data_IF_834242377472
#
_entry.id   IF_834242377472
#
_cell.length_a   1.000
_cell.length_b   1.000
_cell.length_c   1.000
_cell.angle_alpha   90.00
_cell.angle_beta   90.00
_cell.angle_gamma   90.00
#
_symmetry.space_group_name_H-M   'P 1'
#
loop_
_entity.id
_entity.type
_entity.pdbx_description
1 polymer ?
#
# COMPACT_ATOMS: atom_id res chain seq x y z
N UNK A 1 -64.70 18.41 -55.44
CA UNK A 1 -64.50 19.94 -56.32
C UNK A 1 -65.92 20.52 -55.91
N UNK A 2 -66.45 21.24 -54.77
CA UNK A 2 -66.90 21.54 -54.18
C UNK A 2 -66.79 21.82 -53.12
N UNK A 3 -66.71 23.13 -52.45
CA UNK A 3 -67.07 23.43 -50.39
C UNK A 3 -66.22 24.82 -50.57
N UNK A 4 -64.81 25.46 -51.48
CA UNK A 4 -64.28 26.43 -51.30
C UNK A 4 -64.39 27.39 -51.64
N UNK A 5 -65.49 27.87 -53.09
CA UNK A 5 -66.09 28.91 -53.52
C UNK A 5 -67.39 29.54 -52.86
N UNK A 6 -67.88 28.92 -51.83
CA UNK A 6 -69.09 29.54 -51.65
C UNK A 6 -69.03 30.31 -49.83
N UNK A 7 -67.72 30.05 -49.33
CA UNK A 7 -67.05 30.70 -48.86
C UNK A 7 -67.02 32.16 -48.87
N UNK A 8 -66.42 32.56 -50.25
CA UNK A 8 -65.99 33.54 -50.64
C UNK A 8 -66.94 34.44 -51.32
N UNK A 9 -68.44 33.93 -52.41
CA UNK A 9 -69.31 34.71 -52.38
C UNK A 9 -70.24 35.09 -51.37
N UNK A 10 -70.11 34.17 -50.15
CA UNK A 10 -70.80 35.15 -48.40
C UNK A 10 -70.51 36.12 -48.13
N UNK A 11 -68.96 36.02 -48.40
CA UNK A 11 -68.09 37.51 -48.11
C UNK A 11 -67.93 38.63 -48.70
N UNK A 12 -68.65 38.41 -50.13
CA UNK A 12 -68.38 39.55 -51.16
C UNK A 12 -70.07 40.97 -51.47
N UNK A 13 -71.27 39.92 -50.54
CA UNK A 13 -72.15 40.39 -50.71
C UNK A 13 -72.77 41.55 -50.02
N UNK A 14 -72.00 41.53 -49.15
CA UNK A 14 -72.40 42.84 -48.05
C UNK A 14 -71.23 43.88 -48.11
N UNK A 15 -70.78 44.41 -49.19
CA UNK A 15 -69.57 45.24 -49.16
C UNK A 15 -69.92 46.18 -49.56
N UNK A 16 -71.22 46.01 -50.54
CA UNK A 16 -71.60 47.83 -51.03
C UNK A 16 -73.11 48.26 -50.90
N UNK A 17 -73.50 47.71 -49.73
CA UNK A 17 -74.36 48.91 -48.81
C UNK A 17 -74.02 49.80 -47.69
N UNK A 18 -72.54 49.96 -47.50
CA UNK A 18 -72.13 50.67 -46.61
C UNK A 18 -71.35 51.63 -46.85
N UNK A 19 -72.00 52.37 -47.66
CA UNK A 19 -71.36 53.79 -48.13
C UNK A 19 -72.05 55.00 -47.75
N UNK A 20 -73.93 54.52 -47.38
CA UNK A 20 -74.52 55.87 -47.15
C UNK A 20 -75.28 56.00 -45.77
N UNK A 21 -74.95 55.02 -44.63
CA UNK A 21 -75.38 55.35 -43.47
C UNK A 21 -73.84 55.82 -42.61
N UNK A 22 -74.00 56.63 -41.61
CA UNK A 22 -72.42 57.03 -40.71
C UNK A 22 -72.10 56.26 -40.09
N UNK A 23 -70.57 56.10 -40.16
CA UNK A 23 -69.83 55.28 -39.70
C UNK A 23 -70.42 54.78 -38.04
N UNK A 24 -71.01 55.13 -37.42
CA UNK A 24 -71.81 54.60 -36.07
C UNK A 24 -73.18 53.55 -36.15
N UNK A 25 -73.59 53.67 -36.91
CA UNK A 25 -74.79 52.78 -37.45
C UNK A 25 -74.02 50.63 -38.11
N UNK A 26 -72.99 51.07 -38.59
CA UNK A 26 -72.53 49.98 -39.30
C UNK A 26 -71.97 48.65 -38.23
N UNK A 27 -72.45 47.69 -38.26
CA UNK A 27 -72.41 46.70 -36.58
C UNK A 27 -70.88 46.20 -36.96
N UNK A 28 -70.57 46.31 -38.45
CA UNK A 28 -68.64 46.04 -38.62
C UNK A 28 -67.87 46.51 -38.19
N UNK A 29 -68.50 48.12 -37.98
CA UNK A 29 -67.54 49.55 -36.94
C UNK A 29 -67.85 48.63 -35.66
N UNK A 30 -68.49 48.55 -34.84
CA UNK A 30 -68.68 48.40 -33.21
C UNK A 30 -67.68 46.97 -33.55
N UNK A 31 -67.95 45.78 -34.34
CA UNK A 31 -67.14 44.86 -33.98
C UNK A 31 -65.71 44.48 -33.94
N UNK A 32 -65.04 45.58 -34.97
CA UNK A 32 -64.06 46.13 -34.74
C UNK A 32 -63.57 47.01 -33.71
N UNK A 33 -64.30 47.72 -33.18
CA UNK A 33 -64.05 48.58 -31.90
C UNK A 33 -63.97 47.84 -30.61
N UNK A 34 -64.85 46.97 -30.67
CA UNK A 34 -64.38 45.60 -29.75
C UNK A 34 -63.57 44.92 -29.73
N UNK A 35 -63.52 44.52 -30.93
CA UNK A 35 -62.03 44.04 -31.72
C UNK A 35 -60.73 44.00 -31.24
N UNK A 36 -60.62 45.40 -31.14
CA UNK A 36 -59.87 46.55 -30.91
C UNK A 36 -59.37 46.94 -29.12
N UNK A 37 -60.52 46.82 -28.28
CA UNK A 37 -60.48 47.30 -27.24
C UNK A 37 -60.14 45.92 -26.63
N UNK A 38 -60.44 44.31 -26.68
CA UNK A 38 -59.83 42.97 -26.73
C UNK A 38 -58.65 43.19 -26.82
N UNK A 39 -58.09 43.24 -28.24
CA UNK A 39 -56.36 43.22 -28.30
C UNK A 39 -55.79 44.23 -27.33
N UNK A 40 -56.38 45.70 -27.22
CA UNK A 40 -55.73 46.63 -26.05
C UNK A 40 -55.54 46.30 -24.80
N UNK A 41 -56.79 45.40 -24.24
CA UNK A 41 -56.66 44.56 -22.96
C UNK A 41 -55.86 43.48 -23.26
N UNK A 42 -55.44 42.56 -24.35
CA UNK A 42 -54.46 41.60 -24.43
C UNK A 42 -53.47 42.07 -24.06
N UNK A 43 -52.81 43.40 -24.47
CA UNK A 43 -51.34 43.73 -24.69
C UNK A 43 -51.37 44.26 -23.70
N UNK A 44 -52.23 45.06 -22.82
CA UNK A 44 -52.34 46.09 -21.39
C UNK A 44 -51.79 44.75 -20.55
N UNK A 45 -52.73 43.99 -20.71
CA UNK A 45 -53.02 42.45 -19.69
C UNK A 45 -51.57 41.43 -19.67
N UNK A 46 -50.74 42.06 -20.90
CA UNK A 46 -48.91 41.24 -21.01
C UNK A 46 -49.05 39.99 -21.59
N UNK A 47 -50.52 39.63 -22.03
CA UNK A 47 -49.79 37.78 -22.52
C UNK A 47 -49.04 37.48 -23.42
N UNK A 48 -48.42 38.31 -24.14
CA UNK A 48 -47.18 38.55 -25.48
C UNK A 48 -46.17 38.55 -24.57
N UNK A 49 -45.81 39.20 -22.74
CA UNK A 49 -44.78 38.89 -22.76
C UNK A 49 -44.85 37.85 -21.42
N UNK A 50 -46.03 37.22 -21.42
CA UNK A 50 -46.06 35.57 -20.43
C UNK A 50 -45.29 34.38 -21.20
N UNK A 51 -45.78 35.08 -22.32
CA UNK A 51 -45.36 33.49 -23.28
C UNK A 51 -44.06 33.77 -23.83
N UNK A 52 -43.38 35.15 -23.89
CA UNK A 52 -41.57 35.16 -24.29
C UNK A 52 -40.88 34.71 -23.14
N UNK A 53 -41.71 34.75 -21.93
CA UNK A 53 -41.11 34.74 -20.64
C UNK A 53 -40.94 33.54 -19.74
N UNK A 54 -42.20 32.57 -20.84
CA UNK A 54 -42.39 31.02 -20.66
C UNK A 54 -41.33 30.29 -21.13
N UNK A 55 -40.84 30.65 -22.73
CA UNK A 55 -40.32 30.51 -23.61
C UNK A 55 -38.98 30.63 -23.06
N UNK A 56 -38.43 31.90 -22.75
CA UNK A 56 -37.06 32.30 -22.02
C UNK A 56 -36.64 31.19 -21.31
N UNK A 57 -37.53 31.34 -20.00
CA UNK A 57 -37.52 29.94 -19.06
C UNK A 57 -37.15 28.87 -19.51
N UNK A 58 -37.88 28.83 -20.38
CA UNK A 58 -37.34 27.33 -20.74
C UNK A 58 -35.98 26.71 -21.47
N UNK A 59 -35.64 27.87 -22.32
CA UNK A 59 -34.66 27.97 -22.94
C UNK A 59 -33.28 28.28 -22.04
N UNK A 60 -33.16 28.97 -20.42
CA UNK A 60 -32.61 29.17 -19.80
C UNK A 60 -32.28 27.49 -19.11
N UNK A 61 -33.25 27.22 -18.75
CA UNK A 61 -33.33 26.11 -18.11
C UNK A 61 -32.45 24.71 -18.90
N UNK A 62 -32.62 24.53 -20.24
CA UNK A 62 -32.30 23.63 -20.58
C UNK A 62 -30.59 24.36 -21.01
N UNK A 63 -30.42 25.53 -21.20
CA UNK A 63 -28.84 25.98 -21.08
C UNK A 63 -28.07 25.32 -20.02
N UNK A 64 -29.05 25.72 -18.70
CA UNK A 64 -28.36 25.55 -17.40
C UNK A 64 -28.24 23.76 -16.92
N UNK A 65 -29.15 23.15 -17.79
CA UNK A 65 -29.18 21.69 -17.57
C UNK A 65 -27.97 20.95 -18.42
N UNK A 66 -27.70 21.44 -19.60
CA UNK A 66 -26.90 21.41 -20.47
C UNK A 66 -25.47 21.88 -20.11
N UNK A 67 -25.16 22.87 -19.53
CA UNK A 67 -23.90 23.28 -19.06
C UNK A 67 -23.76 22.86 -17.87
N UNK A 68 -24.60 22.08 -16.70
CA UNK A 68 -24.11 20.83 -15.40
C UNK A 68 -23.52 19.97 -16.39
N UNK A 69 -24.12 19.25 -17.33
CA UNK A 69 -24.36 17.79 -18.08
C UNK A 69 -22.62 17.95 -18.16
N UNK A 70 -22.53 19.13 -18.86
CA UNK A 70 -21.46 19.01 -19.52
C UNK A 70 -20.11 19.17 -18.38
N UNK A 71 -20.12 20.07 -17.63
CA UNK A 71 -19.25 19.82 -16.08
C UNK A 71 -19.46 18.72 -16.08
N UNK A 72 -20.49 18.05 -15.28
CA UNK A 72 -20.59 16.57 -15.27
C UNK A 72 -19.66 15.77 -15.75
N UNK A 73 -19.56 15.89 -17.02
CA UNK A 73 -18.96 14.84 -17.92
C UNK A 73 -17.35 15.44 -18.33
N UNK A 74 -17.01 16.39 -17.44
CA UNK A 74 -15.69 16.98 -17.91
C UNK A 74 -15.20 16.36 -16.15
N UNK A 75 -15.91 16.45 -15.13
CA UNK A 75 -15.47 16.19 -13.65
C UNK A 75 -14.75 14.40 -13.96
N UNK A 76 -16.33 13.89 -14.74
CA UNK A 76 -15.66 12.27 -14.66
C UNK A 76 -14.65 11.67 -15.02
N UNK A 77 -14.48 12.90 -16.58
CA UNK A 77 -13.18 12.48 -17.46
C UNK A 77 -12.21 12.74 -16.80
N UNK A 78 -12.08 13.85 -15.56
CA UNK A 78 -10.63 14.00 -14.66
C UNK A 78 -10.53 13.29 -13.94
N UNK A 79 -11.63 12.52 -13.37
CA UNK A 79 -11.73 11.81 -12.50
C UNK A 79 -11.25 9.84 -12.99
N UNK A 80 -11.47 10.10 -14.06
CA UNK A 80 -11.47 8.66 -14.65
C UNK A 80 -9.50 8.86 -15.12
N UNK A 81 -9.22 10.24 -15.69
CA UNK A 81 -7.70 10.41 -15.59
C UNK A 81 -6.77 10.34 -14.61
N UNK A 82 -7.63 11.18 -13.23
CA UNK A 82 -7.05 10.56 -11.91
C UNK A 82 -6.40 9.16 -11.38
N UNK A 83 -8.06 8.56 -11.47
CA UNK A 83 -7.79 6.83 -11.07
C UNK A 83 -6.82 6.42 -12.39
N UNK A 84 -7.07 6.58 -13.44
CA UNK A 84 -5.44 5.59 -14.19
C UNK A 84 -4.54 6.17 -13.65
N UNK A 85 -3.74 7.47 -13.35
CA UNK A 85 -2.62 7.81 -13.08
C UNK A 85 -2.38 7.25 -11.80
N UNK A 86 -3.33 7.25 -10.65
CA UNK A 86 -2.94 6.30 -9.32
C UNK A 86 -3.23 5.13 -9.91
N UNK A 87 -3.66 4.68 -10.48
CA UNK A 87 -3.32 2.93 -10.86
C UNK A 87 -2.24 2.65 -11.11
N UNK A 88 -1.36 2.84 -12.50
CA UNK A 88 -0.16 3.22 -12.68
C UNK A 88 0.67 3.33 -11.76
N UNK A 89 0.33 4.24 -10.80
CA UNK A 89 1.43 4.74 -9.75
C UNK A 89 2.00 3.45 -8.54
N UNK A 90 0.51 3.32 -8.51
CA UNK A 90 0.43 2.17 -7.27
C UNK A 90 0.75 0.79 -7.72
N UNK A 91 0.63 0.35 -9.01
CA UNK A 91 1.68 -0.78 -9.99
C UNK A 91 2.91 -0.38 -10.45
N UNK A 92 3.21 0.88 -10.51
CA UNK A 92 4.56 0.53 -10.26
C UNK A 92 5.63 0.82 -9.13
N UNK A 93 4.77 1.12 -7.96
CA UNK A 93 4.61 0.97 -6.42
C UNK A 93 5.14 0.30 -5.88
N UNK A 94 4.23 -0.99 -6.68
CA UNK A 94 4.17 -2.36 -5.78
C UNK A 94 5.28 -2.90 -6.69
N UNK A 95 5.32 -3.17 -7.44
CA UNK A 95 6.48 -3.43 -8.38
C UNK A 95 7.78 -2.85 -7.63
N UNK A 96 8.19 -1.60 -7.52
CA UNK A 96 9.18 -1.44 -6.49
C UNK A 96 9.81 -1.66 -5.44
N UNK A 97 8.18 -2.07 -4.05
CA UNK A 97 8.54 -2.88 -3.28
C UNK A 97 8.85 -4.08 -3.37
N UNK A 98 8.89 -4.61 -4.59
CA UNK A 98 8.44 -6.06 -4.69
C UNK A 98 10.40 -6.33 -5.32
N UNK A 99 10.85 -5.45 -6.16
CA UNK A 99 12.14 -5.60 -6.05
C UNK A 99 13.04 -5.24 -5.12
N UNK A 100 12.55 -4.20 -4.20
CA UNK A 100 13.37 -4.20 -3.36
C UNK A 100 12.98 -5.02 -2.35
N UNK A 101 12.34 -5.63 -2.02
CA UNK A 101 12.18 -6.47 -0.99
C UNK A 101 13.17 -7.52 -1.46
N UNK A 102 12.85 -8.30 -3.01
CA UNK A 102 13.71 -9.02 -3.67
C UNK A 102 15.47 -8.83 -3.04
N UNK A 103 15.98 -7.69 -3.21
CA UNK A 103 17.51 -7.14 -2.87
C UNK A 103 17.41 -6.85 -1.94
N UNK A 104 16.84 -7.13 -0.91
CA UNK A 104 16.83 -7.12 0.96
C UNK A 104 16.91 -8.71 0.95
N UNK A 105 15.93 -9.70 1.04
CA UNK A 105 16.31 -11.04 0.81
C UNK A 105 17.36 -11.37 0.17
N UNK A 106 17.82 -11.01 -0.84
CA UNK A 106 19.16 -10.98 -1.86
C UNK A 106 20.07 -11.08 -0.53
N UNK A 107 20.73 -9.53 -0.02
CA UNK A 107 21.40 -8.88 1.46
C UNK A 107 21.27 -9.55 2.56
N UNK A 108 20.32 -10.27 2.77
CA UNK A 108 19.75 -10.83 4.11
C UNK A 108 20.09 -12.18 4.22
N UNK A 109 20.10 -12.99 3.35
CA UNK A 109 20.63 -14.20 2.09
C UNK A 109 22.27 -14.52 2.64
N UNK A 110 23.09 -13.00 2.13
CA UNK A 110 24.76 -13.14 2.29
C UNK A 110 25.18 -12.80 3.30
N UNK A 111 24.41 -11.76 4.18
CA UNK A 111 24.52 -11.85 5.52
C UNK A 111 24.61 -12.78 5.95
N UNK A 112 23.29 -13.75 6.13
CA UNK A 112 23.30 -14.98 7.44
C UNK A 112 24.12 -16.59 6.77
N UNK A 113 24.94 -16.07 5.18
CA UNK A 113 25.66 -17.05 4.91
C UNK A 113 27.35 -16.46 5.64
N UNK A 114 27.56 -15.38 5.43
CA UNK A 114 28.78 -14.97 6.13
C UNK A 114 28.81 -15.30 7.47
N UNK A 115 27.75 -14.81 8.50
CA UNK A 115 27.61 -14.67 10.09
C UNK A 115 27.39 -16.33 10.65
N UNK A 116 26.89 -17.55 9.67
CA UNK A 116 26.77 -18.57 9.50
C UNK A 116 28.44 -19.10 9.10
N UNK A 117 28.92 -18.90 8.48
CA UNK A 117 30.40 -18.74 7.98
C UNK A 117 31.27 -18.67 9.73
N UNK A 118 31.03 -17.44 9.55
CA UNK A 118 32.03 -16.83 10.78
C UNK A 118 31.71 -17.49 11.88
N UNK A 119 30.49 -17.80 12.18
CA UNK A 119 30.20 -18.68 13.45
C UNK A 119 30.59 -20.33 13.40
N UNK A 120 30.80 -20.79 12.52
CA UNK A 120 31.48 -22.02 12.13
C UNK A 120 32.98 -22.17 12.06
N UNK A 121 33.73 -21.44 11.81
CA UNK A 121 35.26 -21.09 12.01
C UNK A 121 35.45 -20.87 13.74
N UNK A 122 34.52 -19.84 14.15
CA UNK A 122 34.63 -19.74 15.92
C UNK A 122 34.95 -20.37 16.45
N UNK A 123 33.08 -21.81 16.06
CA UNK A 123 33.04 -22.87 16.67
C UNK A 123 34.41 -23.96 16.57
N UNK A 124 34.52 -23.74 15.38
CA UNK A 124 36.02 -24.91 14.78
C UNK A 124 36.95 -24.72 15.90
N UNK A 125 37.16 -23.34 15.84
CA UNK A 125 38.69 -22.84 16.80
C UNK A 125 38.37 -23.77 18.14
N UNK A 126 36.63 -23.46 18.53
CA UNK A 126 37.03 -23.65 19.74
C UNK A 126 37.09 -25.31 20.60
N UNK A 127 36.26 -25.83 19.82
CA UNK A 127 36.86 -27.34 19.43
C UNK A 127 38.26 -27.95 19.24
N UNK A 128 38.92 -27.34 18.74
CA UNK A 128 40.31 -27.79 18.66
C UNK A 128 40.98 -27.19 20.06
N UNK A 129 40.71 -26.18 20.56
CA UNK A 129 41.28 -26.29 21.71
C UNK A 129 41.07 -26.74 22.63
N UNK A 130 39.72 -27.50 22.84
CA UNK A 130 39.31 -28.31 23.72
C UNK A 130 39.94 -29.73 23.32
N UNK A 131 39.81 -30.11 22.06
CA UNK A 131 40.86 -31.44 21.82
C UNK A 131 42.30 -30.98 22.31
N UNK A 132 42.71 -29.89 22.13
CA UNK A 132 44.23 -29.95 22.43
C UNK A 132 44.35 -29.84 23.76
N UNK A 133 43.19 -29.23 24.77
CA UNK A 133 43.28 -29.28 26.50
C UNK A 133 43.11 -30.53 26.85
N UNK A 134 41.82 -31.61 26.06
CA UNK A 134 41.94 -32.90 26.60
C UNK A 134 42.90 -34.19 25.72
N UNK A 135 43.84 -34.09 25.23
CA UNK A 135 44.88 -34.54 24.77
C UNK A 135 45.60 -34.20 25.80
N UNK A 136 46.10 -33.02 26.11
CA UNK A 136 46.81 -32.53 27.12
C UNK A 136 46.70 -33.29 28.69
N UNK A 137 45.61 -33.34 29.11
CA UNK A 137 45.24 -33.84 29.93
C UNK A 137 45.14 -34.95 30.21
N UNK A 138 44.78 -35.84 29.14
CA UNK A 138 44.73 -37.59 28.86
C UNK A 138 46.29 -37.59 29.08
N UNK A 139 46.96 -37.34 28.35
CA UNK A 139 48.87 -37.36 28.29
C UNK A 139 49.52 -37.33 30.06
N UNK A 140 48.71 -35.99 30.32
CA UNK A 140 49.09 -35.82 32.11
C UNK A 140 48.31 -36.96 33.13
N UNK A 141 46.72 -37.27 32.91
CA UNK A 141 46.69 -39.00 33.64
C UNK A 141 47.35 -39.95 33.36
N UNK A 142 47.69 -40.32 32.29
CA UNK A 142 48.13 -41.90 32.37
C UNK A 142 49.62 -41.35 32.64
N UNK A 143 50.74 -40.25 32.57
CA UNK A 143 51.86 -40.22 33.57
C UNK A 143 52.04 -40.31 34.99
N UNK A 144 50.61 -39.50 35.39
CA UNK A 144 50.05 -40.03 36.70
C UNK A 144 50.25 -41.38 37.17
N UNK A 145 48.98 -42.12 36.56
CA UNK A 145 48.93 -43.48 36.29
C UNK A 145 49.85 -44.48 36.20
N UNK A 146 50.65 -43.65 35.60
CA UNK A 146 52.35 -44.45 35.20
C UNK A 146 52.87 -44.95 36.66
N UNK A 147 52.96 -43.69 36.27
CA UNK A 147 54.00 -42.99 38.53
C UNK A 147 53.42 -43.83 39.63
N UNK A 148 52.12 -43.64 39.87
CA UNK A 148 51.57 -44.09 40.55
C UNK A 148 51.83 -45.72 40.62
N UNK A 149 51.66 -46.71 39.43
CA UNK A 149 52.06 -48.33 39.32
C UNK A 149 53.76 -48.02 39.48
N UNK A 150 54.43 -47.49 38.82
CA UNK A 150 55.61 -47.36 39.08
C UNK A 150 55.86 -47.60 40.51
N UNK A 151 55.51 -46.44 41.38
CA UNK A 151 56.02 -46.17 42.89
C UNK A 151 55.32 -47.39 43.50
N UNK A 152 54.41 -48.04 43.24
CA UNK A 152 53.61 -49.42 43.63
C UNK A 152 54.85 -50.42 43.42
N UNK A 153 55.45 -50.63 42.02
CA UNK A 153 56.12 -51.77 41.80
C UNK A 153 57.44 -51.60 42.47
N UNK A 154 58.12 -50.01 43.06
CA UNK A 154 59.03 -50.01 43.64
C UNK A 154 58.41 -50.78 45.16
N UNK A 155 58.12 -50.22 45.79
CA UNK A 155 57.49 -50.24 46.71
C UNK A 155 57.31 -52.28 47.28
N UNK A 156 56.78 -52.30 46.04
CA UNK A 156 56.35 -54.40 46.11
C UNK A 156 57.89 -54.55 46.33
N UNK A 157 58.93 -54.24 45.46
CA UNK A 157 60.42 -54.83 44.76
C UNK A 157 60.79 -54.76 46.32
N UNK A 158 61.21 -53.41 47.17
CA UNK A 158 61.70 -52.87 48.60
C UNK A 158 60.92 -54.19 49.09
N UNK A 159 60.17 -53.99 49.71
CA UNK A 159 59.53 -55.15 50.60
C UNK A 159 59.84 -56.77 50.19
N UNK A 160 59.96 -57.01 49.18
CA UNK A 160 60.20 -58.32 48.55
C UNK A 160 62.07 -58.70 49.15
N UNK A 161 62.58 -57.52 48.71
CA UNK A 161 64.48 -57.14 48.94
C UNK A 161 64.70 -57.19 50.45
N UNK A 162 63.65 -56.62 51.67
CA UNK A 162 64.00 -56.34 52.55
C UNK A 162 64.20 -57.36 53.43
N UNK A 163 65.64 -58.03 53.65
CA UNK A 163 65.97 -58.91 55.32
C UNK A 163 66.22 -57.76 55.80
N UNK A 164 66.76 -58.56 57.19
CA UNK A 164 67.16 -57.68 58.44
C UNK A 164 68.13 -56.71 57.94
N UNK A 165 69.42 -57.72 57.12
CA UNK A 165 70.29 -57.03 56.80
C UNK A 165 69.97 -56.04 55.91
N UNK A 166 69.75 -55.29 55.02
CA UNK A 166 68.89 -54.25 53.98
C UNK A 166 68.61 -52.89 55.28
N UNK A 167 67.71 -53.73 56.38
CA UNK A 167 66.84 -52.90 57.16
C UNK A 167 67.98 -51.75 57.93
N UNK A 168 69.34 -52.56 58.51
CA UNK A 168 70.42 -51.33 59.14
C UNK A 168 70.83 -50.84 57.93
N UNK A 169 71.62 -50.84 56.84
CA UNK A 169 72.46 -50.33 56.20
C UNK A 169 71.29 -49.15 55.60
N UNK A 170 69.90 -49.09 55.49
CA UNK A 170 68.95 -48.16 54.96
C UNK A 170 68.88 -47.26 56.25
N UNK A 171 69.24 -47.83 57.33
CA UNK A 171 69.41 -46.75 58.60
C UNK A 171 70.50 -46.42 58.45
N UNK A 172 71.56 -46.37 58.59
CA UNK A 172 72.97 -46.28 58.58
C UNK A 172 72.95 -45.05 57.11
N UNK A 173 72.87 -44.90 56.02
CA UNK A 173 72.09 -44.33 55.04
C UNK A 173 71.66 -43.28 55.37
N UNK A 174 70.69 -43.59 55.62
CA UNK A 174 69.67 -42.10 56.51
C UNK A 174 70.22 -40.98 57.00
N UNK A 175 70.63 -41.66 58.42
CA UNK A 175 71.67 -41.06 59.37
C UNK A 175 72.36 -40.24 58.68
N UNK A 176 73.34 -40.58 58.07
CA UNK A 176 74.59 -40.35 57.65
C UNK A 176 73.87 -38.92 56.31
N UNK A 177 72.72 -39.37 55.32
CA UNK A 177 72.07 -38.07 54.88
C UNK A 177 71.97 -37.09 55.61
N UNK A 178 70.96 -37.19 56.79
CA UNK A 178 70.51 -36.23 57.31
C UNK A 178 71.72 -34.85 57.75
N UNK A 179 73.14 -36.24 58.35
CA UNK A 179 74.25 -35.52 58.66
C UNK A 179 75.14 -34.45 57.91
N UNK A 180 74.70 -35.02 56.96
CA UNK A 180 75.51 -34.00 55.52
C UNK A 180 74.47 -33.03 54.81
N UNK A 181 72.97 -32.99 55.66
CA UNK A 181 72.42 -31.69 54.83
C UNK A 181 71.63 -30.56 56.23
N UNK A 182 72.96 -31.26 57.23
CA UNK A 182 73.10 -30.43 58.37
C UNK A 182 74.35 -29.20 58.34
N UNK A 183 75.43 -29.70 57.58
CA UNK A 183 75.99 -29.17 57.72
C UNK A 183 76.24 -28.20 56.17
#
# INVERSE_FOLDING_TARGET
MFSLVSIAAAVADETHEAASKGLLADTSFWVLVAFVIVIGVFIRAGVHKSIASGLDKRGQRIADELDAARKMREEAQELLAQYQRRQREAENEAAAIIEQAKADAKRMAVEARDKINEQMTRREKAVEEKIKRAEAQAIAEVRNQTADLAVAAAERVIAERMDKTAQGAVIDKAISGLRNDIN
#
